data_IF_687974165652
#
_entry.id   IF_687974165652
#
_cell.length_a   1.000
_cell.length_b   1.000
_cell.length_c   1.000
_cell.angle_alpha   90.00
_cell.angle_beta   90.00
_cell.angle_gamma   90.00
#
_symmetry.space_group_name_H-M   'P 1'
#
loop_
_entity.id
_entity.type
_entity.pdbx_description
1 polymer ?
#
# COMPACT_ATOMS: atom_id res chain seq x y z
N UNK A 1 -7.27 3.38 -8.68
CA UNK A 1 -6.89 2.10 -8.88
C UNK A 1 -5.57 2.17 -9.24
N UNK A 2 -5.05 1.05 -9.64
CA UNK A 2 -3.45 1.20 -9.80
C UNK A 2 -3.15 -0.19 -10.89
N UNK A 3 -2.87 -0.36 -11.65
CA UNK A 3 -2.28 -1.34 -12.30
C UNK A 3 -0.81 -1.22 -13.01
N UNK A 4 0.02 -2.72 -12.38
CA UNK A 4 1.24 -2.79 -12.42
C UNK A 4 1.47 -3.99 -13.53
N UNK A 5 2.54 -3.56 -14.10
CA UNK A 5 3.06 -4.83 -15.18
C UNK A 5 4.51 -5.02 -13.90
N UNK A 6 4.79 -6.23 -13.90
CA UNK A 6 6.15 -6.64 -13.44
C UNK A 6 6.81 -7.33 -13.99
N UNK A 7 8.51 -7.56 -13.97
CA UNK A 7 9.50 -7.47 -14.74
C UNK A 7 9.12 -9.20 -15.10
N UNK A 8 8.90 -9.63 -14.00
CA UNK A 8 8.33 -11.47 -13.28
C UNK A 8 7.17 -11.39 -13.20
N UNK A 9 6.48 -12.35 -13.59
CA UNK A 9 5.26 -13.11 -12.68
C UNK A 9 5.37 -12.95 -11.64
N UNK A 10 4.51 -12.24 -10.72
CA UNK A 10 3.75 -12.08 -9.34
C UNK A 10 2.65 -12.59 -9.19
N UNK A 11 2.61 -13.81 -8.47
CA UNK A 11 0.88 -14.43 -7.99
C UNK A 11 0.51 -12.70 -6.95
N UNK A 12 -0.72 -12.76 -6.87
CA UNK A 12 -1.77 -12.08 -5.98
C UNK A 12 -1.50 -12.36 -4.43
N UNK A 13 -1.28 -13.46 -4.40
CA UNK A 13 -0.85 -14.02 -2.75
C UNK A 13 0.53 -13.72 -2.09
N UNK A 14 1.91 -13.52 -3.34
CA UNK A 14 2.90 -13.63 -3.13
C UNK A 14 3.39 -11.43 -3.14
N UNK A 15 2.20 -10.81 -3.39
CA UNK A 15 1.99 -9.25 -3.24
C UNK A 15 1.89 -8.97 -2.36
N UNK A 16 0.76 -10.09 -1.92
CA UNK A 16 0.15 -9.72 -0.78
C UNK A 16 1.25 -9.45 1.04
N UNK A 17 1.76 -11.14 0.74
CA UNK A 17 3.12 -11.21 1.35
C UNK A 17 4.00 -10.23 1.83
N UNK A 18 4.30 -9.67 0.37
CA UNK A 18 5.59 -8.57 0.23
C UNK A 18 5.19 -7.22 0.61
N UNK A 19 3.80 -7.02 0.23
CA UNK A 19 3.65 -5.89 0.87
C UNK A 19 3.05 -5.68 2.16
N UNK A 20 2.81 -7.19 3.01
CA UNK A 20 2.39 -7.24 4.59
C UNK A 20 3.77 -7.25 5.22
N UNK A 21 5.33 -7.03 4.54
CA UNK A 21 6.43 -7.00 5.30
C UNK A 21 7.12 -5.14 5.24
N UNK A 22 6.39 -4.77 3.97
CA UNK A 22 6.95 -3.15 4.00
C UNK A 22 6.70 -1.91 4.90
N UNK A 23 7.47 -1.06 5.71
CA UNK A 23 7.20 -0.75 6.72
C UNK A 23 5.91 0.57 6.48
N UNK A 24 4.93 0.63 7.11
CA UNK A 24 4.19 1.46 6.82
C UNK A 24 2.66 1.74 6.14
N UNK A 25 3.11 0.01 5.64
CA UNK A 25 1.86 -0.74 4.33
C UNK A 25 1.34 -1.55 5.48
N UNK A 26 -0.32 -1.07 5.34
CA UNK A 26 -1.09 -2.31 6.04
C UNK A 26 -2.05 -3.08 4.92
N UNK A 27 -1.96 -4.15 4.38
CA UNK A 27 -2.42 -4.86 3.99
C UNK A 27 -3.67 -5.28 4.25
N UNK A 28 -5.02 -4.60 3.82
CA UNK A 28 -6.45 -4.60 4.04
C UNK A 28 -7.19 -5.23 3.26
N UNK A 29 -7.04 -6.81 2.87
CA UNK A 29 -7.57 -7.32 1.92
C UNK A 29 -7.87 -8.75 2.37
N UNK A 30 -9.52 -8.57 2.51
CA UNK A 30 -10.24 -9.63 2.73
C UNK A 30 -11.63 -9.44 1.72
N UNK A 31 -11.71 -9.82 0.14
CA UNK A 31 -12.87 -8.99 -0.69
C UNK A 31 -14.10 -9.80 0.29
N UNK A 32 -14.06 -11.12 0.45
CA UNK A 32 -15.30 -12.13 0.81
C UNK A 32 -15.63 -11.68 1.83
N UNK A 33 -14.65 -10.95 2.91
CA UNK A 33 -15.59 -10.70 4.00
C UNK A 33 -15.86 -9.27 3.67
N UNK A 34 -15.69 -8.47 2.37
CA UNK A 34 -16.29 -7.23 2.50
C UNK A 34 -15.03 -6.05 2.96
N UNK A 35 -13.71 -6.65 2.84
CA UNK A 35 -12.71 -6.10 3.53
C UNK A 35 -12.08 -5.50 2.48
N UNK A 36 -11.69 -4.21 2.03
CA UNK A 36 -11.36 -3.44 1.53
C UNK A 36 -10.61 -2.18 1.78
N UNK A 37 -9.74 -1.20 1.09
CA UNK A 37 -9.41 0.03 1.25
C UNK A 37 -10.52 0.74 1.43
N UNK A 38 -11.05 2.02 2.17
CA UNK A 38 -11.81 2.75 1.87
C UNK A 38 -11.51 3.90 2.88
N UNK A 39 -11.58 4.88 1.92
CA UNK A 39 -11.46 6.63 2.38
C UNK A 39 -11.77 6.42 4.18
N UNK A 40 -12.94 6.44 4.37
CA UNK A 40 -13.41 6.45 5.97
C UNK A 40 -12.84 5.53 7.24
N UNK A 41 -11.70 4.85 6.43
CA UNK A 41 -11.16 3.44 7.18
C UNK A 41 -9.98 4.00 7.58
N UNK A 42 -9.06 5.18 6.17
CA UNK A 42 -8.05 5.26 6.05
C UNK A 42 -7.76 6.97 6.88
N UNK A 43 -9.05 7.81 7.00
CA UNK A 43 -8.73 8.95 7.79
C UNK A 43 -8.51 8.42 9.22
N UNK A 44 -7.28 10.12 9.14
CA UNK A 44 -6.54 10.37 10.32
C UNK A 44 -5.89 8.84 11.02
N UNK A 45 -5.45 7.75 9.71
CA UNK A 45 -4.58 6.99 10.31
C UNK A 45 -2.89 7.32 9.30
N UNK A 46 -2.12 6.79 10.14
CA UNK A 46 -0.42 6.94 9.75
C UNK A 46 -0.57 5.98 8.50
N UNK A 47 -0.86 4.91 8.64
CA UNK A 47 -0.61 3.73 7.81
C UNK A 47 -0.99 4.03 6.06
N UNK A 48 -0.51 3.51 5.33
CA UNK A 48 -1.34 3.31 4.00
C UNK A 48 -1.87 1.92 3.87
N UNK A 49 -3.18 1.79 3.28
CA UNK A 49 -3.75 1.11 2.99
C UNK A 49 -3.60 0.27 2.01
N UNK A 50 -3.63 -0.56 1.29
CA UNK A 50 -3.50 -1.31 -0.02
C UNK A 50 -4.49 -3.60 0.28
N UNK A 51 -4.91 -3.14 -1.03
CA UNK A 51 -6.04 -4.46 -1.16
C UNK A 51 -6.75 -4.24 -2.51
N UNK A 52 -7.99 -4.99 -2.76
CA UNK A 52 -7.95 -5.56 -3.76
C UNK A 52 -7.36 -6.38 -4.45
N UNK A 53 -6.37 -7.09 -4.43
CA UNK A 53 -5.42 -7.44 -4.90
C UNK A 53 -5.39 -8.79 -5.86
N UNK A 54 -4.99 -8.53 -7.59
CA UNK A 54 -5.64 -9.56 -8.09
C UNK A 54 -4.84 -9.62 -9.01
N UNK A 55 -4.73 -10.75 -9.93
CA UNK A 55 -3.84 -10.53 -11.14
C UNK A 55 -4.68 -10.14 -12.39
N UNK A 56 -4.08 -9.16 -13.49
CA UNK A 56 -4.58 -9.54 -14.39
C UNK A 56 -4.68 -10.30 -15.55
N UNK A 57 -5.46 -10.54 -15.96
CA UNK A 57 -5.12 -11.83 -16.59
C UNK A 57 -4.97 -11.37 -18.73
N UNK A 58 -5.07 -10.01 -18.45
CA UNK A 58 -4.79 -9.15 -19.94
C UNK A 58 -3.48 -8.87 -20.35
N UNK A 59 -2.41 -9.15 -19.15
CA UNK A 59 -1.17 -8.76 -19.21
C UNK A 59 -0.68 -9.76 -18.51
N UNK A 60 0.82 -10.59 -19.31
CA UNK A 60 1.49 -11.50 -19.08
C UNK A 60 1.54 -11.58 -17.44
N UNK A 61 2.25 -10.37 -16.80
CA UNK A 61 2.86 -10.11 -15.58
C UNK A 61 2.00 -9.00 -14.92
N UNK A 62 1.00 -9.13 -15.10
CA UNK A 62 -0.05 -8.03 -14.97
C UNK A 62 -0.59 -8.01 -13.22
N UNK A 63 -0.87 -6.70 -12.29
CA UNK A 63 -1.60 -6.41 -11.27
C UNK A 63 -2.41 -6.11 -11.34
N UNK A 64 -3.38 -6.02 -10.52
CA UNK A 64 -4.00 -4.70 -10.10
C UNK A 64 -4.28 -4.57 -8.97
N UNK A 65 -4.44 -3.11 -8.00
CA UNK A 65 -4.67 -3.06 -6.67
C UNK A 65 -5.69 -2.03 -6.58
N UNK A 66 -5.79 -1.24 -5.11
CA UNK A 66 -6.23 -0.46 -4.76
C UNK A 66 -5.55 -0.03 -3.12
N UNK A 67 -5.23 1.21 -3.20
CA UNK A 67 -4.67 1.92 -2.40
C UNK A 67 -5.55 3.15 -1.64
N UNK A 68 -5.03 3.35 -0.74
CA UNK A 68 -6.12 4.43 -0.15
C UNK A 68 -5.20 5.08 1.57
N UNK A 69 -4.78 6.37 1.95
CA UNK A 69 -4.45 7.02 2.57
C UNK A 69 -5.05 7.84 3.50
N UNK A 70 -4.96 8.67 4.46
CA UNK A 70 -4.83 9.77 5.02
C UNK A 70 -3.87 10.99 3.81
N UNK A 71 -4.46 11.73 3.30
CA UNK A 71 -4.12 12.37 2.69
C UNK A 71 -3.15 13.80 3.34
N UNK A 72 -3.81 14.13 4.31
CA UNK A 72 -3.17 15.63 5.34
C UNK A 72 -1.98 15.08 6.03
N UNK A 73 -2.39 13.61 6.69
CA UNK A 73 -0.76 12.74 7.08
C UNK A 73 0.08 11.53 6.40
N UNK A 74 -0.09 10.91 6.20
CA UNK A 74 1.01 10.35 5.21
C UNK A 74 1.18 10.85 4.13
N UNK A 75 0.16 11.52 2.87
CA UNK A 75 0.58 12.58 2.27
C UNK A 75 0.96 13.73 2.62
N UNK A 76 1.08 14.25 3.78
CA UNK A 76 1.84 15.38 3.97
C UNK A 76 2.45 15.45 5.22
N UNK A 77 1.88 15.72 6.15
CA UNK A 77 2.77 16.16 7.38
C UNK A 77 3.21 15.21 8.13
N UNK A 78 2.91 14.13 8.12
CA UNK A 78 3.72 12.94 8.54
C UNK A 78 4.83 12.52 7.81
N UNK A 79 4.73 12.30 6.46
CA UNK A 79 5.79 11.91 5.49
C UNK A 79 7.36 13.43 5.95
N UNK A 80 6.44 14.63 5.94
CA UNK A 80 7.68 15.42 6.38
C UNK A 80 8.34 15.69 7.37
N UNK A 81 7.22 14.83 8.62
CA UNK A 81 8.13 15.03 10.29
C UNK A 81 9.22 13.53 9.81
N UNK A 82 8.81 12.29 9.17
CA UNK A 82 9.40 11.05 9.08
C UNK A 82 10.70 11.17 8.11
N UNK A 83 10.64 11.92 7.29
CA UNK A 83 11.48 12.68 6.35
C UNK A 83 12.99 13.49 7.64
N UNK A 84 11.89 14.26 8.63
CA UNK A 84 12.86 15.13 9.54
C UNK A 84 13.77 13.96 10.34
N UNK A 85 12.60 13.28 10.99
CA UNK A 85 13.41 12.32 11.73
C UNK A 85 14.86 11.25 11.03
N UNK A 86 14.46 11.26 9.80
CA UNK A 86 15.79 10.46 9.02
C UNK A 86 16.87 11.28 8.89
N UNK A 87 16.37 12.22 9.04
CA UNK A 87 18.08 13.22 8.43
C UNK A 87 18.43 13.37 9.60
N UNK A 88 17.83 13.47 11.38
CA UNK A 88 18.04 13.77 12.67
C UNK A 88 18.87 12.26 12.77
N UNK A 89 18.58 11.21 12.25
CA UNK A 89 18.90 9.63 12.48
C UNK A 89 20.32 9.47 11.74
N UNK A 90 20.82 10.32 10.42
CA UNK A 90 22.17 10.27 9.77
C UNK A 90 22.77 11.04 10.14
N UNK A 91 22.66 12.63 11.14
CA UNK A 91 23.94 13.34 11.34
C UNK A 91 24.39 13.16 12.67
N UNK A 92 23.67 12.19 13.02
CA UNK A 92 24.66 11.35 14.25
C UNK A 92 25.30 10.33 13.70
#
# INVERSE_FOLDING_TARGET
SINIETEKKLSANDARAVLSTAPGVLVYDAPEKNIYPMQTVCANRDEVYVGRIREDNTVENGLNIWIAADNLRKGAALNAVQIAEVLVKKAK
#
